data_IF_807224581825
#
_entry.id   IF_807224581825
#
_cell.length_a   1.000
_cell.length_b   1.000
_cell.length_c   1.000
_cell.angle_alpha   90.00
_cell.angle_beta   90.00
_cell.angle_gamma   90.00
#
_symmetry.space_group_name_H-M   'P 1'
#
loop_
_entity.id
_entity.type
_entity.pdbx_description
1 polymer ?
#
# COMPACT_ATOMS: atom_id res chain seq x y z
N UNK A 1 -34.69 -36.39 7.61
CA UNK A 1 -34.58 -34.54 7.82
C UNK A 1 -35.43 -33.77 6.54
N UNK A 2 -35.97 -33.37 6.57
CA UNK A 2 -35.96 -32.55 5.11
C UNK A 2 -35.00 -31.16 5.75
N UNK A 3 -34.04 -31.61 4.09
CA UNK A 3 -32.43 -30.42 4.00
C UNK A 3 -33.18 -29.08 3.97
N UNK A 4 -32.60 -28.36 4.85
CA UNK A 4 -33.36 -27.11 5.42
C UNK A 4 -32.14 -26.21 4.33
N UNK A 5 -32.33 -25.33 3.82
CA UNK A 5 -31.49 -24.34 3.17
C UNK A 5 -31.79 -23.33 3.70
N UNK A 6 -30.51 -22.55 3.67
CA UNK A 6 -30.20 -21.41 4.39
C UNK A 6 -29.51 -20.66 3.49
N UNK A 7 -29.96 -19.15 2.88
CA UNK A 7 -29.59 -18.04 2.30
C UNK A 7 -28.94 -16.73 2.42
N UNK A 8 -28.42 -16.96 2.69
CA UNK A 8 -27.08 -15.46 2.50
C UNK A 8 -27.82 -14.53 1.69
N UNK A 9 -28.47 -12.98 2.00
CA UNK A 9 -28.60 -12.51 0.88
C UNK A 9 -28.39 -10.95 0.98
N UNK A 10 -27.23 -10.69 0.22
CA UNK A 10 -26.26 -9.72 0.45
C UNK A 10 -27.26 -8.91 -0.43
N UNK A 11 -27.73 -7.06 0.33
CA UNK A 11 -28.42 -6.11 -0.78
C UNK A 11 -26.99 -5.26 -0.50
N UNK A 12 -26.48 -5.23 -1.56
CA UNK A 12 -25.05 -4.26 -1.83
C UNK A 12 -25.62 -2.81 -2.38
N UNK A 13 -24.94 -2.02 -1.62
CA UNK A 13 -25.50 -0.87 -1.43
C UNK A 13 -26.58 -0.09 -0.66
N UNK A 14 -27.26 -1.06 0.10
CA UNK A 14 -28.40 -0.88 1.03
C UNK A 14 -28.28 -0.17 2.24
N UNK A 15 -27.71 1.00 2.71
CA UNK A 15 -27.51 1.36 3.77
C UNK A 15 -28.25 2.00 4.54
N UNK A 16 -28.43 1.56 5.36
CA UNK A 16 -29.22 3.20 6.82
C UNK A 16 -28.98 4.13 6.82
N UNK A 17 -30.08 5.33 6.54
CA UNK A 17 -30.22 6.88 6.96
C UNK A 17 -31.94 7.04 7.24
N UNK A 18 -31.58 7.97 8.22
CA UNK A 18 -32.86 8.52 8.37
C UNK A 18 -33.38 9.77 7.48
N UNK A 19 -32.38 10.46 6.43
CA UNK A 19 -32.62 11.68 5.78
C UNK A 19 -33.51 10.40 4.42
N UNK A 20 -34.35 11.44 3.80
CA UNK A 20 -35.01 11.14 2.62
C UNK A 20 -34.62 11.69 1.22
N UNK A 21 -34.15 12.99 1.94
CA UNK A 21 -33.43 13.60 0.54
C UNK A 21 -32.36 12.91 -0.29
N UNK A 22 -32.42 12.19 -1.52
CA UNK A 22 -31.63 11.96 -2.49
C UNK A 22 -31.98 10.43 -1.96
N UNK A 23 -32.51 9.60 -1.21
CA UNK A 23 -32.45 8.03 -0.67
C UNK A 23 -33.72 7.70 -1.37
N UNK A 24 -33.31 6.71 -2.48
CA UNK A 24 -34.06 5.84 -3.02
C UNK A 24 -34.76 4.57 -2.20
N UNK A 25 -34.08 4.31 -0.97
CA UNK A 25 -34.42 3.27 -0.23
C UNK A 25 -35.35 3.54 0.60
N UNK A 26 -35.46 5.05 1.14
CA UNK A 26 -36.78 5.44 1.95
C UNK A 26 -37.97 5.99 1.39
N UNK A 27 -37.80 6.16 0.00
CA UNK A 27 -38.83 6.90 -0.53
C UNK A 27 -39.01 5.61 -1.55
N UNK A 28 -39.02 3.99 -1.53
CA UNK A 28 -39.17 3.28 -2.54
C UNK A 28 -40.02 2.35 -1.76
N UNK A 29 -41.50 2.16 -2.20
CA UNK A 29 -42.35 1.10 -1.53
C UNK A 29 -41.49 -0.43 -1.34
N UNK A 30 -41.54 -0.65 0.18
CA UNK A 30 -40.54 -1.71 0.45
C UNK A 30 -41.43 -2.78 1.58
N UNK A 31 -42.71 -2.87 0.99
CA UNK A 31 -43.62 -3.65 2.32
C UNK A 31 -43.17 -5.09 2.89
N UNK A 32 -42.63 -5.80 1.92
CA UNK A 32 -41.64 -7.08 2.76
C UNK A 32 -40.64 -6.57 3.23
N UNK A 33 -39.76 -6.28 2.88
CA UNK A 33 -38.72 -5.67 4.03
C UNK A 33 -39.15 -4.71 5.17
N UNK A 34 -39.82 -3.73 5.05
CA UNK A 34 -40.42 -3.39 6.41
C UNK A 34 -41.32 -4.80 7.18
N UNK A 35 -41.68 -5.31 6.82
CA UNK A 35 -42.20 -6.23 7.54
C UNK A 35 -41.45 -7.50 8.17
N UNK A 36 -40.42 -7.69 7.25
CA UNK A 36 -39.24 -8.35 7.74
C UNK A 36 -38.44 -7.73 8.99
N UNK A 37 -37.64 -6.48 8.83
CA UNK A 37 -37.01 -5.82 9.78
C UNK A 37 -38.15 -5.44 10.81
N UNK A 38 -39.40 -5.89 10.90
CA UNK A 38 -40.99 -5.58 12.03
C UNK A 38 -40.57 -6.95 12.59
N UNK A 39 -40.51 -8.26 12.60
CA UNK A 39 -40.86 -9.02 12.32
C UNK A 39 -39.93 -9.95 13.45
N UNK A 40 -38.33 -9.89 12.35
CA UNK A 40 -37.48 -10.24 13.08
C UNK A 40 -36.27 -9.73 13.96
N UNK A 41 -35.39 -10.03 14.42
CA UNK A 41 -34.10 -9.33 15.18
C UNK A 41 -33.20 -8.55 14.06
N UNK A 42 -33.41 -7.48 14.05
CA UNK A 42 -32.02 -7.00 13.52
C UNK A 42 -30.84 -6.09 14.21
N UNK A 43 -29.71 -5.70 13.54
CA UNK A 43 -28.91 -5.02 14.14
C UNK A 43 -28.00 -4.35 12.74
N UNK A 44 -27.86 -3.42 13.52
CA UNK A 44 -26.59 -2.56 12.36
C UNK A 44 -25.36 -2.77 12.36
N UNK A 45 -24.91 -2.55 11.38
CA UNK A 45 -23.57 -3.36 11.39
C UNK A 45 -22.66 -1.44 10.23
N UNK A 46 -21.30 -1.70 11.23
CA UNK A 46 -20.80 -0.09 10.50
C UNK A 46 -19.91 -1.37 8.83
N UNK A 47 -19.98 -0.10 8.02
CA UNK A 47 -19.70 -0.32 6.91
C UNK A 47 -18.63 0.37 6.45
N UNK A 48 -18.23 1.28 7.14
CA UNK A 48 -16.68 2.20 6.99
C UNK A 48 -15.17 1.85 8.14
N UNK A 49 -14.44 2.67 7.59
CA UNK A 49 -13.40 2.69 8.43
C UNK A 49 -12.72 1.33 9.04
N UNK A 50 -12.16 1.57 10.23
CA UNK A 50 -11.65 0.52 11.01
C UNK A 50 -12.36 -0.68 10.98
N UNK A 51 -13.57 -0.54 11.23
CA UNK A 51 -14.71 -1.50 11.42
C UNK A 51 -14.60 -2.63 10.43
N UNK A 52 -14.39 -2.16 8.97
CA UNK A 52 -14.10 -3.20 7.46
C UNK A 52 -12.42 -2.93 7.48
N UNK A 53 -11.71 -2.83 7.99
CA UNK A 53 -10.32 -2.85 7.62
C UNK A 53 -9.65 -2.28 7.02
N UNK A 54 -10.39 -0.52 6.78
CA UNK A 54 -10.02 0.56 6.10
C UNK A 54 -9.55 1.91 7.49
N UNK A 55 -8.78 2.48 6.55
CA UNK A 55 -8.43 4.14 7.59
C UNK A 55 -9.59 4.77 8.26
N UNK A 56 -9.66 5.35 9.04
CA UNK A 56 -10.78 5.71 9.62
C UNK A 56 -11.22 6.86 9.08
N UNK A 57 -12.18 7.17 9.00
CA UNK A 57 -13.34 8.05 7.78
C UNK A 57 -13.55 7.83 6.59
N UNK A 58 -12.63 6.77 6.07
CA UNK A 58 -12.72 6.04 4.88
C UNK A 58 -13.97 5.08 4.59
N UNK A 59 -15.07 5.25 3.43
CA UNK A 59 -15.87 5.27 3.30
C UNK A 59 -15.61 3.16 2.80
N UNK A 60 -16.62 2.38 2.79
CA UNK A 60 -16.59 1.28 2.34
C UNK A 60 -16.77 0.63 1.32
N UNK A 61 -16.92 -0.36 0.49
CA UNK A 61 -17.19 -1.09 -0.84
C UNK A 61 -17.06 -2.49 -0.67
N UNK A 62 -17.86 -2.63 -2.07
CA UNK A 62 -18.46 -3.98 -2.11
C UNK A 62 -17.08 -5.13 -2.14
N UNK A 63 -16.08 -4.83 -2.34
CA UNK A 63 -14.94 -5.54 -2.39
C UNK A 63 -14.62 -6.02 -1.00
N UNK A 64 -14.23 -4.73 0.16
CA UNK A 64 -14.18 -4.91 1.43
C UNK A 64 -15.41 -5.52 1.96
N UNK A 65 -16.68 -5.17 1.26
CA UNK A 65 -17.55 -6.25 2.17
C UNK A 65 -17.54 -7.48 2.40
N UNK A 66 -17.71 -7.75 0.61
CA UNK A 66 -17.74 -9.27 0.87
C UNK A 66 -16.43 -10.31 1.14
N UNK A 67 -14.95 -9.27 1.05
CA UNK A 67 -14.02 -10.13 1.77
C UNK A 67 -14.39 -9.91 3.77
N UNK A 68 -15.20 -9.32 4.13
CA UNK A 68 -14.97 -9.62 5.50
C UNK A 68 -15.93 -10.66 5.95
N UNK A 69 -16.94 -10.66 4.90
CA UNK A 69 -18.01 -11.36 5.34
C UNK A 69 -17.74 -12.36 5.29
N UNK A 70 -17.21 -13.09 4.03
CA UNK A 70 -16.64 -14.31 3.92
C UNK A 70 -15.66 -14.93 4.74
N UNK A 71 -15.01 -14.16 4.99
CA UNK A 71 -13.66 -14.28 5.97
C UNK A 71 -14.30 -14.59 7.29
N UNK A 72 -15.44 -14.21 7.74
CA UNK A 72 -16.07 -13.94 8.90
C UNK A 72 -15.24 -13.24 10.07
N UNK A 73 -14.51 -11.95 9.74
CA UNK A 73 -13.44 -11.35 10.49
C UNK A 73 -13.55 -9.95 9.37
N UNK A 74 -12.64 -9.00 10.28
CA UNK A 74 -12.25 -7.76 9.80
C UNK A 74 -11.15 -8.27 8.70
N UNK A 75 -10.70 -7.76 7.37
CA UNK A 75 -9.69 -7.99 7.07
C UNK A 75 -8.87 -6.41 6.50
N UNK A 76 -8.22 -6.30 7.81
CA UNK A 76 -7.20 -5.12 6.82
C UNK A 76 -6.43 -5.37 6.09
N UNK A 77 -6.70 -3.94 5.08
CA UNK A 77 -6.21 -3.68 4.05
C UNK A 77 -4.85 -2.93 3.82
N UNK A 78 -4.00 -3.08 3.22
CA UNK A 78 -2.15 -2.87 3.70
C UNK A 78 -2.13 -1.84 4.23
N UNK A 79 -2.66 -0.39 4.41
CA UNK A 79 -2.69 0.51 4.72
C UNK A 79 -2.66 0.35 5.91
N UNK A 80 -3.40 -0.17 6.44
CA UNK A 80 -4.26 -0.21 7.57
C UNK A 80 -3.74 -1.21 8.67
N UNK A 81 -3.33 -2.36 8.07
CA UNK A 81 -2.60 -3.52 8.72
C UNK A 81 -1.17 -3.14 8.95
N UNK A 82 -0.43 -2.12 7.88
CA UNK A 82 1.21 -1.52 8.71
C UNK A 82 0.62 -1.00 9.53
N UNK A 83 0.00 0.21 9.18
CA UNK A 83 -0.49 1.20 10.32
C UNK A 83 -0.46 0.59 12.20
N UNK A 84 -1.37 -0.22 11.71
CA UNK A 84 -1.51 -1.38 13.20
C UNK A 84 -0.20 -1.99 13.68
N UNK A 85 0.42 -2.68 12.83
CA UNK A 85 1.67 -2.94 12.88
C UNK A 85 2.76 -2.08 13.87
N UNK A 86 2.53 -1.13 13.36
CA UNK A 86 3.31 -0.25 13.94
C UNK A 86 2.87 0.43 15.26
N UNK A 87 1.76 0.28 15.62
CA UNK A 87 0.69 0.57 16.70
C UNK A 87 0.28 -0.58 18.16
N UNK A 88 0.85 -1.36 17.08
CA UNK A 88 0.62 -2.61 18.16
C UNK A 88 2.41 -3.56 18.65
N UNK A 89 3.17 -2.60 17.74
CA UNK A 89 4.60 -3.13 18.02
C UNK A 89 5.27 -4.31 17.33
N UNK A 90 4.65 -5.07 16.49
CA UNK A 90 4.95 -6.16 15.81
C UNK A 90 5.93 -6.09 14.67
N UNK A 91 5.74 -4.62 13.72
CA UNK A 91 6.09 -3.66 13.28
C UNK A 91 7.78 -3.77 13.28
N UNK A 92 8.12 -3.57 14.74
CA UNK A 92 9.63 -3.45 14.91
C UNK A 92 10.10 -4.94 14.98
N UNK A 93 9.89 -6.01 15.13
CA UNK A 93 10.23 -7.52 15.09
C UNK A 93 10.07 -8.09 13.91
N UNK A 94 10.00 -7.33 13.01
CA UNK A 94 9.86 -7.47 11.56
C UNK A 94 11.16 -7.87 10.97
N UNK A 95 11.34 -9.41 10.63
CA UNK A 95 12.64 -10.26 10.26
C UNK A 95 13.09 -9.34 9.31
N UNK A 96 12.55 -9.07 8.42
CA UNK A 96 13.20 -8.30 7.15
C UNK A 96 13.85 -6.87 7.41
N UNK A 97 13.31 -6.18 8.02
CA UNK A 97 13.90 -4.83 8.57
C UNK A 97 15.01 -5.30 9.27
N UNK A 98 14.47 -6.08 10.32
CA UNK A 98 16.01 -6.34 11.14
C UNK A 98 17.54 -6.90 10.39
N UNK A 99 16.80 -7.82 9.15
CA UNK A 99 18.45 -7.99 8.63
C UNK A 99 18.43 -7.40 7.81
N UNK A 100 17.97 -5.76 7.31
CA UNK A 100 18.39 -5.27 6.53
C UNK A 100 19.64 -4.19 7.04
N UNK A 101 18.89 -4.24 8.59
CA UNK A 101 20.09 -3.11 9.10
C UNK A 101 21.30 -4.02 9.85
N UNK A 102 21.18 -5.18 9.92
CA UNK A 102 22.24 -6.47 10.20
C UNK A 102 23.23 -6.74 8.96
N UNK A 103 22.64 -6.51 7.64
CA UNK A 103 23.23 -6.51 7.08
C UNK A 103 24.18 -4.93 7.12
N UNK A 104 23.93 -3.62 7.07
CA UNK A 104 24.69 -3.08 7.27
C UNK A 104 25.54 -2.84 8.17
N UNK A 105 24.93 -2.99 9.12
CA UNK A 105 26.47 -3.04 10.61
C UNK A 105 27.12 -4.29 9.87
N UNK A 106 27.16 -5.30 9.30
CA UNK A 106 27.87 -6.50 9.13
C UNK A 106 29.39 -6.12 7.83
N UNK A 107 28.59 -5.50 7.19
CA UNK A 107 29.14 -4.59 6.24
C UNK A 107 30.49 -2.87 5.64
N UNK A 108 29.54 -2.62 7.41
CA UNK A 108 29.82 -1.06 7.60
C UNK A 108 29.57 -0.42 6.02
N UNK A 109 27.73 -0.52 5.91
CA UNK A 109 27.39 -0.05 4.70
C UNK A 109 25.93 1.12 5.44
N UNK A 110 24.78 1.72 4.50
CA UNK A 110 24.33 2.31 4.41
C UNK A 110 22.83 1.74 4.28
N UNK A 111 21.75 2.23 5.59
CA UNK A 111 20.65 1.95 5.04
C UNK A 111 19.62 2.92 4.26
N UNK A 112 19.36 3.32 3.36
CA UNK A 112 18.72 3.91 2.62
C UNK A 112 17.29 3.35 2.73
N UNK A 113 16.24 4.62 2.79
CA UNK A 113 14.51 5.01 2.86
C UNK A 113 14.22 5.25 1.66
N UNK A 114 13.33 4.21 0.78
CA UNK A 114 12.74 5.30 -0.43
C UNK A 114 11.42 5.06 -0.66
N UNK A 115 10.76 6.45 -1.11
CA UNK A 115 9.40 5.92 -1.06
C UNK A 115 8.50 8.06 -1.28
N UNK A 116 6.83 7.41 -1.68
CA UNK A 116 6.58 8.68 -1.63
C UNK A 116 5.93 8.99 0.38
N UNK A 117 6.51 10.21 0.07
CA UNK A 117 6.55 11.37 1.49
C UNK A 117 5.17 12.13 1.56
N UNK A 118 3.99 11.75 1.74
CA UNK A 118 3.04 12.11 1.79
C UNK A 118 1.83 11.31 2.63
N UNK A 119 0.99 12.07 3.06
CA UNK A 119 -0.37 11.33 3.92
C UNK A 119 -1.73 10.53 2.90
N UNK A 120 -1.36 10.58 1.88
CA UNK A 120 -2.36 10.34 0.53
C UNK A 120 -2.98 8.98 1.02
N UNK A 121 -1.83 7.82 1.04
CA UNK A 121 -2.54 6.78 1.82
C UNK A 121 -3.09 5.48 0.53
N UNK A 122 -2.53 6.46 -0.62
CA UNK A 122 -2.98 5.62 -2.07
C UNK A 122 -1.70 4.31 -2.17
N UNK A 123 -0.06 4.81 -1.92
CA UNK A 123 0.77 3.89 -2.33
C UNK A 123 1.46 3.93 -0.99
N UNK A 124 1.84 4.52 -0.02
CA UNK A 124 2.43 5.24 0.88
C UNK A 124 2.10 5.64 1.89
N UNK A 125 2.23 5.41 3.30
CA UNK A 125 2.02 6.85 4.41
C UNK A 125 3.42 7.36 4.72
N UNK A 126 2.98 8.25 5.26
CA UNK A 126 4.75 9.07 5.91
C UNK A 126 5.08 8.47 7.37
N UNK A 127 3.70 7.91 8.20
CA UNK A 127 3.81 7.21 9.40
C UNK A 127 4.21 5.82 9.25
N UNK A 128 4.11 5.32 8.22
CA UNK A 128 5.44 3.89 7.73
C UNK A 128 6.72 4.44 7.94
N UNK A 129 7.27 5.65 7.27
CA UNK A 129 8.41 5.95 7.07
C UNK A 129 9.25 6.55 8.56
N UNK A 130 8.39 7.12 9.40
CA UNK A 130 8.55 7.22 11.25
C UNK A 130 8.66 6.20 11.86
N UNK A 131 7.96 4.93 11.30
CA UNK A 131 8.04 3.75 11.67
C UNK A 131 9.39 3.17 11.38
N UNK A 132 10.03 3.42 10.21
CA UNK A 132 11.66 2.80 10.46
C UNK A 132 12.59 3.55 10.19
N UNK A 133 12.34 4.38 10.75
CA UNK A 133 13.28 5.73 11.55
C UNK A 133 13.43 5.24 13.37
N UNK A 134 11.81 5.14 13.64
CA UNK A 134 11.64 4.19 14.91
C UNK A 134 12.79 3.27 15.43
N UNK A 135 12.18 1.91 14.14
CA UNK A 135 12.88 0.84 13.97
C UNK A 135 14.59 1.03 14.08
N UNK A 136 14.98 1.94 13.11
CA UNK A 136 16.31 2.18 12.89
C UNK A 136 17.43 2.43 14.15
N UNK A 137 16.46 3.34 15.19
CA UNK A 137 16.66 3.75 16.25
C UNK A 137 17.09 2.94 17.41
N UNK A 138 16.25 1.89 17.41
CA UNK A 138 15.62 0.82 18.45
C UNK A 138 16.47 -0.02 18.22
N UNK A 139 17.77 -0.28 17.23
CA UNK A 139 18.99 -0.80 16.74
C UNK A 139 20.05 -0.54 16.80
N UNK A 140 20.01 0.65 17.12
CA UNK A 140 21.69 1.91 17.29
C UNK A 140 21.81 1.90 15.93
N UNK A 141 21.34 2.21 15.25
CA UNK A 141 22.07 2.17 13.58
C UNK A 141 21.81 3.83 12.92
N UNK A 142 22.38 4.78 12.73
CA UNK A 142 22.81 5.99 12.93
C UNK A 142 22.96 6.55 10.81
N UNK A 143 23.03 5.30 10.23
CA UNK A 143 23.70 5.82 8.76
C UNK A 143 22.59 5.69 7.74
N UNK A 144 21.47 6.30 8.52
CA UNK A 144 20.13 6.14 7.43
C UNK A 144 19.73 7.02 6.31
N UNK A 145 19.69 7.06 5.01
CA UNK A 145 19.30 8.06 4.59
C UNK A 145 18.23 8.21 3.65
N UNK A 146 17.45 9.05 3.40
CA UNK A 146 16.09 8.90 2.86
C UNK A 146 15.68 9.59 1.59
N UNK A 147 14.99 8.74 0.68
CA UNK A 147 14.79 9.59 -0.68
C UNK A 147 13.32 9.33 -0.72
N UNK A 148 13.09 10.82 -0.75
CA UNK A 148 11.84 11.16 -0.53
C UNK A 148 10.95 11.40 -2.08
N UNK A 149 10.22 10.61 -2.26
CA UNK A 149 9.76 10.68 -3.33
C UNK A 149 8.67 11.78 -2.94
N UNK A 150 8.17 12.83 -3.66
CA UNK A 150 6.86 13.67 -3.55
C UNK A 150 5.83 13.75 -4.33
N UNK A 151 4.67 13.69 -4.10
CA UNK A 151 3.26 13.04 -4.43
C UNK A 151 2.56 14.26 -5.52
N UNK A 152 1.84 15.36 -5.22
CA UNK A 152 1.15 16.06 -6.01
C UNK A 152 0.01 15.52 -6.17
N UNK A 153 -0.35 14.13 -6.45
CA UNK A 153 -1.20 13.70 -7.11
C UNK A 153 -2.64 13.04 -6.37
N UNK A 154 -2.01 12.24 -5.38
CA UNK A 154 -2.96 11.70 -4.20
C UNK A 154 -3.31 12.98 -2.84
N UNK A 155 -2.38 14.05 -2.72
CA UNK A 155 -2.28 15.08 -2.01
C UNK A 155 -2.34 16.51 -3.04
N UNK A 156 -2.84 17.50 -2.40
CA UNK A 156 -2.39 18.59 -3.26
C UNK A 156 -1.12 19.31 -4.13
N UNK A 157 -1.13 19.89 -5.05
CA UNK A 157 0.16 19.77 -6.07
C UNK A 157 0.85 20.45 -5.45
N UNK A 158 1.29 21.75 -4.68
CA UNK A 158 1.98 22.06 -3.92
C UNK A 158 2.14 21.72 -2.47
N UNK A 159 2.29 20.22 -1.94
CA UNK A 159 2.16 20.40 -0.77
C UNK A 159 3.79 19.37 0.01
N UNK A 160 4.60 19.20 -0.63
CA UNK A 160 5.69 18.76 -0.71
C UNK A 160 6.46 19.63 0.87
N UNK A 161 6.53 20.48 0.27
CA UNK A 161 7.53 21.20 1.35
C UNK A 161 6.78 20.76 2.68
N UNK A 162 5.44 20.89 3.31
CA UNK A 162 4.98 20.84 4.77
C UNK A 162 5.03 19.51 4.78
N UNK A 163 5.20 18.03 4.37
CA UNK A 163 5.63 16.59 4.28
C UNK A 163 7.37 16.58 4.85
N UNK A 164 7.84 17.79 4.13
CA UNK A 164 9.12 17.47 4.42
C UNK A 164 10.23 17.81 5.92
N UNK A 165 9.30 19.11 6.14
CA UNK A 165 9.16 19.87 7.28
C UNK A 165 8.80 19.04 8.38
N UNK A 166 7.39 18.38 8.69
CA UNK A 166 7.48 17.39 9.09
C UNK A 166 8.27 16.19 9.49
N UNK A 167 8.54 15.67 8.26
CA UNK A 167 9.89 14.50 7.95
C UNK A 167 11.38 15.07 9.36
N UNK A 168 11.57 16.45 8.74
CA UNK A 168 12.52 16.81 9.29
C UNK A 168 12.55 17.15 11.40
N UNK A 169 11.44 17.24 11.08
CA UNK A 169 10.98 17.15 12.38
C UNK A 169 11.25 16.24 13.22
N UNK A 170 10.56 15.23 12.93
CA UNK A 170 10.94 13.81 13.32
C UNK A 170 12.20 13.30 13.07
N UNK A 171 12.94 13.52 12.10
CA UNK A 171 14.09 12.99 12.06
C UNK A 171 15.02 13.91 13.16
N UNK A 172 15.08 15.15 13.59
CA UNK A 172 14.85 15.79 14.87
C UNK A 172 15.27 15.96 15.83
N UNK A 173 13.79 15.16 16.13
CA UNK A 173 13.08 14.94 17.44
C UNK A 173 14.00 13.20 17.60
N UNK A 174 13.59 12.61 16.58
CA UNK A 174 14.78 11.00 17.12
C UNK A 174 16.41 11.00 16.90
N UNK A 175 16.90 12.37 16.29
CA UNK A 175 18.00 12.34 16.41
C UNK A 175 18.87 11.41 15.20
N UNK A 176 18.13 10.98 14.07
CA UNK A 176 18.50 10.15 13.21
C UNK A 176 17.87 10.34 11.51
N UNK A 177 18.58 10.00 11.04
CA UNK A 177 18.29 9.86 9.29
C UNK A 177 18.50 11.07 8.80
N UNK A 178 19.12 11.24 7.37
CA UNK A 178 19.30 12.10 6.76
C UNK A 178 18.82 12.79 5.08
N UNK A 179 18.09 13.41 4.67
CA UNK A 179 17.64 13.16 3.42
C UNK A 179 18.62 13.33 2.14
N UNK A 180 18.98 12.32 1.51
CA UNK A 180 19.52 12.60 0.82
C UNK A 180 19.33 12.94 -0.96
N UNK A 181 17.82 12.58 -1.49
CA UNK A 181 17.51 13.36 -2.64
C UNK A 181 15.71 13.35 -2.90
N UNK A 182 15.70 14.09 -3.30
CA UNK A 182 14.12 14.20 -3.52
C UNK A 182 13.63 13.98 -4.96
N UNK A 183 12.74 13.30 -5.31
CA UNK A 183 12.11 13.38 -6.88
C UNK A 183 10.24 13.51 -6.71
N UNK A 184 9.95 13.96 -7.99
CA UNK A 184 9.01 14.10 -8.14
C UNK A 184 8.19 12.57 -8.61
N UNK A 185 6.82 11.84 -7.97
CA UNK A 185 6.31 10.79 -8.67
C UNK A 185 6.30 10.51 -10.08
N UNK A 186 6.68 11.64 -10.92
CA UNK A 186 6.69 11.67 -12.56
C UNK A 186 7.59 10.89 -12.74
N UNK A 187 9.17 10.80 -11.95
CA UNK A 187 10.43 10.22 -12.57
C UNK A 187 10.31 8.89 -11.73
N UNK A 188 10.12 8.97 -10.38
CA UNK A 188 10.38 7.80 -9.19
C UNK A 188 8.80 6.81 -9.55
N UNK A 189 8.05 6.93 -9.83
CA UNK A 189 7.27 6.11 -9.93
C UNK A 189 6.22 5.99 -11.22
N UNK A 190 7.22 5.90 -12.35
CA UNK A 190 6.35 5.59 -13.80
C UNK A 190 6.21 4.10 -13.44
N UNK A 191 4.87 3.75 -14.93
CA UNK A 191 4.22 2.34 -14.75
C UNK A 191 4.32 1.97 -15.92
N UNK A 192 4.43 2.62 -16.85
CA UNK A 192 4.36 2.60 -18.35
C UNK A 192 5.69 2.60 -19.11
N UNK A 193 6.42 2.34 -18.35
CA UNK A 193 7.92 2.34 -19.38
C UNK A 193 8.73 2.97 -19.91
N UNK A 194 8.43 4.15 -19.31
CA UNK A 194 9.17 5.77 -19.89
C UNK A 194 10.57 5.58 -18.71
N UNK A 195 11.16 4.66 -19.76
CA UNK A 195 12.93 4.79 -18.89
C UNK A 195 13.27 5.90 -18.79
N UNK A 196 13.23 6.86 -19.70
CA UNK A 196 13.69 7.97 -19.67
C UNK A 196 13.34 8.51 -18.64
N UNK A 197 12.61 8.88 -17.51
CA UNK A 197 12.18 8.72 -16.56
C UNK A 197 12.48 8.36 -15.53
N UNK A 198 12.69 7.11 -15.54
CA UNK A 198 13.14 6.55 -14.34
C UNK A 198 14.94 6.65 -14.20
N UNK A 199 15.61 6.28 -15.44
CA UNK A 199 16.77 6.86 -15.37
C UNK A 199 17.16 7.77 -14.81
N UNK A 200 16.64 8.91 -14.76
CA UNK A 200 17.07 10.19 -14.31
C UNK A 200 16.70 9.60 -12.45
N UNK A 201 15.80 9.66 -11.95
CA UNK A 201 15.38 8.88 -10.53
C UNK A 201 16.47 8.15 -10.10
N UNK A 202 17.22 7.27 -10.69
CA UNK A 202 18.14 5.89 -10.88
C UNK A 202 19.47 6.69 -10.59
N UNK A 203 19.56 8.03 -11.69
CA UNK A 203 20.83 8.33 -11.41
C UNK A 203 21.21 9.16 -9.91
N UNK A 204 19.86 10.11 -9.69
CA UNK A 204 20.13 10.88 -8.67
C UNK A 204 20.20 9.37 -7.33
N UNK A 205 20.14 8.73 -7.32
CA UNK A 205 19.71 7.49 -6.22
C UNK A 205 21.21 7.00 -6.05
N UNK A 206 21.73 6.01 -7.39
CA UNK A 206 23.08 5.74 -7.58
C UNK A 206 24.32 6.17 -8.00
N UNK A 207 24.09 7.36 -9.03
CA UNK A 207 25.31 7.93 -9.99
C UNK A 207 25.56 9.77 -9.05
N UNK A 208 24.79 9.77 -7.75
CA UNK A 208 24.62 10.87 -7.81
C UNK A 208 24.54 12.20 -8.20
N UNK A 209 23.87 12.09 -9.99
CA UNK A 209 23.70 12.67 -10.78
C UNK A 209 22.23 13.35 -10.98
N UNK A 210 21.88 14.66 -10.94
CA UNK A 210 20.72 15.16 -11.09
C UNK A 210 21.23 16.61 -11.17
N UNK A 211 19.83 17.34 -10.37
CA UNK A 211 19.90 18.81 -10.29
C UNK A 211 20.74 18.54 -8.40
N UNK A 212 21.73 19.90 -7.98
CA UNK A 212 21.87 19.37 -7.02
C UNK A 212 21.53 20.53 -5.97
N UNK A 213 21.34 20.28 -4.51
CA UNK A 213 21.08 21.40 -3.81
C UNK A 213 21.58 21.26 -2.19
N UNK A 214 21.94 22.38 -1.65
CA UNK A 214 22.32 22.14 -0.08
C UNK A 214 21.24 21.93 0.90
N UNK A 215 20.22 22.29 0.33
CA UNK A 215 18.52 22.11 1.44
C UNK A 215 17.65 21.85 0.57
N UNK A 216 16.70 20.87 1.02
CA UNK A 216 15.65 19.95 0.72
C UNK A 216 15.04 20.97 0.65
N UNK A 217 14.40 22.26 1.52
CA UNK A 217 13.29 22.94 1.39
C UNK A 217 13.32 23.72 0.15
N UNK A 218 15.08 24.55 0.21
CA UNK A 218 15.25 25.16 -0.73
C UNK A 218 14.92 24.41 -2.17
N UNK A 219 15.34 23.28 -2.20
CA UNK A 219 15.31 22.90 -3.61
C UNK A 219 13.72 22.47 -4.22
N UNK A 220 12.50 22.77 -3.02
CA UNK A 220 11.35 22.80 -3.48
C UNK A 220 10.95 24.22 -3.78
N UNK A 221 11.51 24.98 -2.75
CA UNK A 221 11.21 26.09 -3.19
C UNK A 221 11.66 26.82 -4.79
N UNK A 222 12.87 26.32 -5.13
CA UNK A 222 12.94 26.93 -6.68
C UNK A 222 12.66 26.02 -7.39
N UNK A 223 11.66 25.01 -7.38
CA UNK A 223 11.35 24.09 -8.19
C UNK A 223 9.38 24.91 -7.98
N UNK A 224 8.96 25.64 -7.02
CA UNK A 224 8.07 25.88 -7.64
C UNK A 224 8.21 27.65 -7.74
N UNK A 225 8.95 28.07 -7.69
CA UNK A 225 9.63 29.57 -8.44
C UNK A 225 9.46 29.29 -10.18
N UNK A 226 9.46 27.95 -10.65
CA UNK A 226 9.54 27.61 -11.89
C UNK A 226 8.36 26.96 -12.60
N UNK A 227 7.37 27.54 -11.57
CA UNK A 227 6.08 26.46 -11.73
C UNK A 227 5.50 24.82 -11.78
N UNK A 228 7.02 24.46 -11.30
CA UNK A 228 7.31 22.91 -11.44
C UNK A 228 6.92 21.96 -10.41
N UNK A 229 5.64 21.74 -9.33
CA UNK A 229 5.07 21.39 -8.22
C UNK A 229 5.43 20.15 -8.46
N UNK A 230 5.04 19.38 -6.97
CA UNK A 230 5.56 17.91 -6.44
C UNK A 230 5.85 16.87 -7.33
N UNK A 231 4.40 16.61 -8.09
CA UNK A 231 4.81 15.15 -8.79
C UNK A 231 5.54 15.84 -9.73
N UNK A 232 6.51 16.90 -10.69
CA UNK A 232 6.93 17.08 -11.68
C UNK A 232 8.06 17.40 -11.57
N UNK A 233 8.90 17.65 -9.60
CA UNK A 233 9.82 17.80 -9.23
C UNK A 233 10.97 16.95 -9.86
N UNK A 234 12.30 17.63 -10.86
CA UNK A 234 12.75 16.82 -10.86
C UNK A 234 13.89 16.26 -10.16
N UNK A 235 14.18 15.14 -10.43
CA UNK A 235 15.27 14.53 -9.58
C UNK A 235 16.48 15.39 -9.32
N UNK A 236 16.34 15.47 -7.38
CA UNK A 236 17.90 16.19 -7.25
C UNK A 236 18.06 15.71 -5.71
N UNK A 237 19.75 15.54 -5.92
CA UNK A 237 20.38 15.05 -4.88
C UNK A 237 20.82 16.23 -3.79
N UNK A 238 20.71 15.83 -2.86
CA UNK A 238 20.84 16.60 -1.89
C UNK A 238 22.55 16.54 -1.73
N UNK A 239 23.13 17.47 -1.21
CA UNK A 239 24.56 17.92 -1.04
C UNK A 239 25.21 18.90 0.27
N UNK A 240 26.35 18.03 0.51
CA UNK A 240 27.81 18.82 1.33
C UNK A 240 28.43 19.39 0.89
N UNK A 241 28.15 20.44 0.37
CA UNK A 241 29.33 21.61 -0.90
C UNK A 241 28.68 21.08 -1.99
N UNK A 242 29.78 20.26 -2.70
CA UNK A 242 29.79 19.53 -4.14
C UNK A 242 29.39 18.18 -3.87
N UNK A 243 29.62 17.60 -2.78
CA UNK A 243 29.32 16.22 -2.65
C UNK A 243 28.20 15.99 -2.18
N UNK A 244 27.45 14.38 -2.62
CA UNK A 244 26.13 13.87 -2.33
C UNK A 244 26.19 13.90 -0.82
N UNK A 245 25.15 14.03 0.20
CA UNK A 245 24.87 12.95 1.13
C UNK A 245 24.80 11.93 1.34
N UNK A 246 24.82 11.29 0.52
CA UNK A 246 24.57 9.69 0.17
C UNK A 246 24.39 9.38 -1.07
N UNK A 247 24.86 8.14 -1.66
CA UNK A 247 23.94 7.24 -2.57
C UNK A 247 24.25 5.89 -2.50
N UNK A 248 23.03 5.15 -3.12
CA UNK A 248 22.79 3.55 -3.00
C UNK A 248 24.48 3.31 -3.65
N UNK A 249 25.14 2.49 -2.58
CA UNK A 249 26.29 1.62 -2.84
C UNK A 249 26.35 0.66 -2.75
N UNK A 250 27.70 -0.51 -2.94
CA UNK A 250 27.66 -2.09 -2.85
C UNK A 250 27.57 -2.17 -1.53
N UNK A 251 26.70 -3.44 -1.28
CA UNK A 251 26.25 -3.76 -0.18
C UNK A 251 25.41 -2.83 0.98
N UNK A 252 25.24 -2.07 0.98
CA UNK A 252 24.04 -0.81 1.35
C UNK A 252 22.50 -2.02 1.42
N UNK A 253 21.60 -1.81 2.36
CA UNK A 253 20.31 -1.83 2.25
C UNK A 253 19.62 -0.86 2.20
N UNK A 254 18.50 -1.21 1.68
CA UNK A 254 17.44 -0.46 0.95
C UNK A 254 16.03 -1.17 1.34
N UNK A 255 15.40 -0.01 1.76
CA UNK A 255 13.87 -0.40 2.18
C UNK A 255 12.90 0.30 1.73
N UNK A 256 11.96 -0.10 0.63
CA UNK A 256 11.04 0.85 -0.25
C UNK A 256 9.48 0.56 0.26
N UNK A 257 8.70 1.81 0.85
CA UNK A 257 8.31 1.97 1.79
C UNK A 257 6.76 2.24 1.38
N UNK A 258 6.85 1.99 -0.18
CA UNK A 258 5.33 1.61 -0.49
C UNK A 258 4.88 0.57 -0.30
N UNK A 259 3.56 0.39 -0.44
CA UNK A 259 2.63 -0.47 -0.20
C UNK A 259 1.64 -1.21 -1.24
N UNK A 260 1.63 -0.40 -2.26
CA UNK A 260 1.05 -0.70 -3.45
C UNK A 260 2.50 -0.93 -4.60
N UNK A 261 1.75 -1.70 -5.39
CA UNK A 261 3.13 -2.12 -6.51
C UNK A 261 3.47 -1.86 -7.65
N UNK A 262 1.91 -0.83 -8.35
CA UNK A 262 2.06 -0.70 -9.42
C UNK A 262 3.24 0.24 -9.91
N UNK A 263 3.54 1.30 -9.13
CA UNK A 263 4.62 1.98 -9.40
C UNK A 263 5.51 1.94 -8.53
N UNK A 264 5.71 0.63 -7.93
CA UNK A 264 7.19 0.55 -7.45
C UNK A 264 7.89 -0.16 -8.24
N UNK A 265 7.14 -0.86 -8.93
CA UNK A 265 7.96 -2.10 -9.58
C UNK A 265 9.27 -1.71 -11.28
N UNK A 266 9.10 -0.33 -11.69
CA UNK A 266 10.36 0.01 -12.79
C UNK A 266 11.51 0.52 -11.54
N UNK A 267 11.27 1.17 -11.07
CA UNK A 267 12.43 1.87 -10.22
C UNK A 267 13.06 0.38 -9.26
N UNK A 268 12.89 -0.17 -8.97
CA UNK A 268 12.99 -1.16 -7.94
C UNK A 268 13.49 -2.23 -8.58
N UNK A 269 13.29 -2.65 -10.25
CA UNK A 269 13.92 -3.32 -11.00
C UNK A 269 14.88 -3.12 -11.58
N UNK A 270 15.39 -1.56 -11.71
CA UNK A 270 16.77 -0.98 -12.14
C UNK A 270 17.78 -1.21 -11.21
N UNK A 271 17.05 -1.41 -9.79
CA UNK A 271 18.52 -1.31 -8.61
C UNK A 271 18.16 -3.02 -8.40
N UNK A 272 18.00 -3.97 -8.44
CA UNK A 272 17.90 -5.24 -8.31
C UNK A 272 17.80 -6.58 -9.30
N UNK A 273 17.66 -5.86 -10.41
CA UNK A 273 17.33 -7.04 -11.73
C UNK A 273 18.69 -6.87 -12.63
N UNK A 274 19.21 -8.39 -12.17
CA UNK A 274 20.75 -8.10 -13.43
C UNK A 274 20.02 -8.18 -15.02
N UNK A 275 18.95 -8.51 -15.42
CA UNK A 275 18.74 -8.71 -16.52
C UNK A 275 18.24 -7.43 -17.13
N UNK A 276 17.91 -6.55 -16.30
CA UNK A 276 17.47 -5.09 -16.03
C UNK A 276 18.56 -4.31 -17.70
N UNK A 277 17.69 -3.99 -18.78
CA UNK A 277 19.02 -3.85 -19.99
C UNK A 277 18.28 -1.89 -20.92
N UNK A 278 17.28 -1.54 -19.94
CA UNK A 278 16.84 -0.23 -20.79
C UNK A 278 17.27 0.55 -20.64
N UNK A 279 18.29 0.73 -19.27
CA UNK A 279 19.15 1.87 -19.52
C UNK A 279 20.33 1.24 -18.80
N UNK A 280 21.46 1.63 -18.43
CA UNK A 280 23.15 1.06 -18.04
C UNK A 280 23.04 1.50 -16.09
N UNK A 281 22.96 0.52 -15.82
CA UNK A 281 22.80 0.36 -14.28
C UNK A 281 23.93 -0.44 -13.71
N UNK A 282 24.23 -0.39 -12.40
CA UNK A 282 25.63 -0.63 -12.03
C UNK A 282 24.94 -2.29 -11.66
N UNK A 283 25.79 -3.51 -11.99
CA UNK A 283 25.23 -4.16 -11.71
C UNK A 283 25.66 -5.48 -10.62
N UNK A 284 26.99 -4.43 -10.01
CA UNK A 284 27.53 -4.78 -8.75
C UNK A 284 26.97 -4.28 -7.21
N UNK A 285 25.58 -3.84 -6.88
CA UNK A 285 25.55 -3.25 -5.79
C UNK A 285 25.30 -4.49 -5.07
N UNK A 286 24.97 -5.31 -4.82
CA UNK A 286 24.83 -6.59 -3.57
C UNK A 286 24.20 -6.42 -2.55
N UNK A 287 22.47 -5.48 -3.21
CA UNK A 287 21.59 -4.91 -2.69
C UNK A 287 20.70 -5.99 -1.52
N UNK A 288 21.20 -5.55 -0.01
CA UNK A 288 19.71 -6.40 0.64
C UNK A 288 18.82 -5.33 0.41
N UNK A 289 17.72 -5.56 -0.64
CA UNK A 289 16.59 -4.86 -1.05
C UNK A 289 15.07 -5.22 -0.31
N UNK A 290 14.67 -4.44 0.52
CA UNK A 290 13.31 -5.19 1.01
C UNK A 290 12.22 -4.19 0.45
N UNK A 291 11.61 -4.85 0.32
CA UNK A 291 9.57 -4.14 -0.30
C UNK A 291 8.73 -4.26 0.43
N UNK A 292 8.16 -3.51 0.86
CA UNK A 292 7.03 -3.15 1.29
C UNK A 292 6.16 -4.83 1.70
N UNK A 293 5.93 -4.30 0.18
CA UNK A 293 4.89 -6.11 -0.08
C UNK A 293 5.57 -6.61 -1.43
N UNK A 294 4.38 -7.45 -2.02
CA UNK A 294 5.06 -8.32 -3.27
C UNK A 294 4.82 -7.53 -4.00
N UNK A 295 5.69 -6.98 -5.04
CA UNK A 295 5.73 -5.44 -5.85
C UNK A 295 5.23 -6.48 -7.69
N UNK A 296 5.80 -7.71 -7.74
CA UNK A 296 5.85 -8.67 -8.59
C UNK A 296 6.64 -9.62 -8.14
N UNK A 297 5.83 -10.94 -8.65
CA UNK A 297 6.53 -12.39 -8.40
C UNK A 297 7.75 -12.47 -8.99
N UNK A 298 7.84 -12.15 -10.16
CA UNK A 298 9.29 -12.80 -11.06
C UNK A 298 10.49 -11.14 -10.73
N UNK A 299 10.36 -10.77 -9.48
CA UNK A 299 11.05 -9.52 -9.21
C UNK A 299 12.61 -10.71 -8.75
N UNK A 300 13.59 -10.81 -9.02
CA UNK A 300 14.79 -11.12 -7.95
C UNK A 300 15.36 -10.24 -7.46
N UNK A 301 16.06 -11.20 -6.09
CA UNK A 301 17.17 -10.69 -5.36
C UNK A 301 16.06 -9.27 -4.25
N UNK A 302 15.08 -9.68 -3.64
CA UNK A 302 14.07 -8.87 -3.09
C UNK A 302 13.67 -9.73 -1.73
N UNK A 303 13.29 -8.81 -0.56
CA UNK A 303 12.70 -9.22 0.41
C UNK A 303 11.24 -8.68 0.76
N UNK A 304 10.27 -9.54 1.24
CA UNK A 304 9.35 -8.98 1.50
C UNK A 304 9.33 -8.85 2.69
N UNK A 305 8.39 -7.27 3.40
CA UNK A 305 8.40 -7.10 4.58
C UNK A 305 6.90 -7.78 5.04
N UNK A 306 5.81 -7.53 4.27
CA UNK A 306 4.44 -7.81 4.61
C UNK A 306 3.76 -8.42 3.29
N UNK A 307 4.39 -9.77 3.68
CA UNK A 307 3.40 -10.76 2.43
C UNK A 307 2.40 -11.17 2.65
N UNK A 308 1.83 -11.17 1.63
CA UNK A 308 0.37 -11.45 1.75
C UNK A 308 0.00 -13.15 2.07
N UNK A 309 -0.87 -13.07 3.34
CA UNK A 309 -1.11 -14.65 3.52
C UNK A 309 -2.77 -14.90 2.69
N UNK A 310 -2.49 -16.06 2.44
CA UNK A 310 -4.27 -16.54 2.10
C UNK A 310 -4.75 -16.51 3.19
N UNK A 311 -6.24 -15.92 2.80
CA UNK A 311 -7.39 -15.77 4.24
C UNK A 311 -7.78 -17.55 4.31
N UNK A 312 -7.43 -17.80 5.53
CA UNK A 312 -7.77 -19.41 5.73
C UNK A 312 -9.10 -19.44 6.66
N UNK A 313 -9.62 -20.42 6.41
CA UNK A 313 -11.10 -20.62 7.19
C UNK A 313 -12.36 -19.19 6.92
N UNK A 314 -12.35 -19.18 5.65
CA UNK A 314 -13.26 -18.61 5.03
C UNK A 314 -14.28 -19.26 5.08
N UNK A 315 -16.10 -18.64 4.66
CA UNK A 315 -16.75 -19.25 5.03
C UNK A 315 -17.25 -20.55 4.04
N UNK A 316 -16.82 -20.41 2.62
CA UNK A 316 -17.07 -21.20 2.04
C UNK A 316 -16.50 -22.61 1.94
N UNK A 317 -14.88 -22.44 2.72
CA UNK A 317 -13.90 -23.03 3.15
C UNK A 317 -14.52 -24.27 4.27
N UNK A 318 -14.71 -23.11 5.31
CA UNK A 318 -15.51 -23.62 6.15
C UNK A 318 -16.64 -24.58 6.14
N UNK A 319 -17.89 -24.34 5.23
CA UNK A 319 -18.91 -25.27 4.64
C UNK A 319 -18.53 -26.34 4.02
N UNK A 320 -17.56 -26.15 3.16
CA UNK A 320 -16.92 -27.63 2.60
C UNK A 320 -15.86 -28.41 3.09
N UNK A 321 -15.68 -27.94 4.47
CA UNK A 321 -15.05 -29.03 5.45
C UNK A 321 -16.00 -29.60 6.10
N UNK A 322 -17.33 -28.89 6.59
CA UNK A 322 -18.23 -29.59 7.05
C UNK A 322 -19.13 -30.46 6.34
N UNK A 323 -18.67 -30.65 4.99
CA UNK A 323 -19.80 -31.07 4.20
C UNK A 323 -20.73 -30.89 3.55
N UNK A 324 -21.16 -29.58 3.70
CA UNK A 324 -22.26 -28.92 3.12
C UNK A 324 -21.91 -28.83 1.63
N UNK A 325 -22.89 -28.38 0.83
CA UNK A 325 -23.40 -27.93 -0.51
C UNK A 325 -23.85 -26.29 -0.15
N UNK A 326 -23.22 -25.84 -1.42
CA UNK A 326 -23.28 -24.12 -1.42
C UNK A 326 -23.25 -24.07 -3.19
N UNK A 327 -24.43 -22.76 -2.98
CA UNK A 327 -24.51 -22.43 -4.43
C UNK A 327 -23.86 -20.97 -4.06
N UNK A 328 -23.04 -20.20 -5.59
CA UNK A 328 -23.23 -18.87 -4.96
C UNK A 328 -23.70 -18.02 -6.70
N UNK A 329 -24.70 -16.70 -6.30
CA UNK A 329 -25.27 -16.25 -7.62
C UNK A 329 -25.22 -15.14 -6.60
N UNK A 330 -25.31 -14.30 -7.79
CA UNK A 330 -25.12 -12.39 -7.89
C UNK A 330 -25.42 -12.11 -9.46
N UNK A 331 -25.76 -11.19 -9.80
CA UNK A 331 -25.74 -10.65 -11.12
C UNK A 331 -24.48 -9.95 -11.36
N UNK A 332 -24.46 -10.05 -12.89
CA UNK A 332 -22.73 -9.72 -13.75
C UNK A 332 -21.80 -9.36 -12.77
N UNK A 333 -21.83 -7.68 -12.65
CA UNK A 333 -21.26 -6.80 -11.63
C UNK A 333 -20.66 -7.51 -10.52
N UNK A 334 -22.02 -8.48 -9.51
CA UNK A 334 -22.11 -8.45 -8.33
C UNK A 334 -20.94 -10.04 -8.13
N UNK A 335 -20.62 -10.60 -9.29
CA UNK A 335 -20.27 -11.85 -9.37
C UNK A 335 -19.10 -12.71 -8.79
N UNK A 336 -17.94 -11.55 -9.31
CA UNK A 336 -16.20 -11.66 -8.58
C UNK A 336 -16.61 -11.50 -6.98
N UNK A 337 -17.75 -10.41 -6.73
CA UNK A 337 -17.80 -10.66 -5.32
C UNK A 337 -18.50 -11.00 -4.02
N UNK A 338 -19.33 -12.13 -5.25
CA UNK A 338 -20.02 -13.68 -3.60
C UNK A 338 -18.90 -14.58 -4.39
N UNK A 339 -18.10 -14.70 -5.22
CA UNK A 339 -17.08 -15.51 -5.83
C UNK A 339 -15.51 -15.21 -5.30
N UNK A 340 -14.52 -14.44 -6.12
CA UNK A 340 -13.19 -13.85 -5.99
C UNK A 340 -13.22 -13.43 -4.14
N UNK A 341 -13.54 -12.17 -3.80
CA UNK A 341 -14.01 -11.58 -2.80
C UNK A 341 -14.22 -12.27 -1.43
N UNK A 342 -15.63 -12.96 -1.94
CA UNK A 342 -16.02 -13.83 -0.40
C UNK A 342 -15.14 -14.31 -0.50
N UNK A 343 -14.07 -15.11 -1.05
CA UNK A 343 -13.13 -16.34 -1.10
C UNK A 343 -11.71 -15.85 -0.24
N UNK A 344 -11.84 -14.67 -0.30
CA UNK A 344 -10.43 -13.93 0.75
C UNK A 344 -9.66 -13.37 -1.02
N UNK A 345 -9.76 -13.34 -1.92
CA UNK A 345 -9.33 -12.64 -3.30
C UNK A 345 -8.75 -13.83 -3.83
N UNK A 346 -9.12 -15.19 -3.37
CA UNK A 346 -9.01 -16.23 -4.35
C UNK A 346 -10.22 -17.10 -4.91
N UNK A 347 -9.65 -17.25 -6.64
CA UNK A 347 -9.89 -17.55 -7.39
C UNK A 347 -10.43 -19.43 -7.33
N UNK A 348 -11.23 -19.25 -6.35
CA UNK A 348 -10.84 -21.12 -6.12
C UNK A 348 -12.68 -21.73 -6.20
N UNK A 349 -13.01 -22.95 -6.13
CA UNK A 349 -13.75 -23.79 -5.99
C UNK A 349 -13.83 -24.75 -5.27
N UNK A 350 -14.64 -24.74 -3.83
CA UNK A 350 -14.49 -25.81 -3.12
C UNK A 350 -15.31 -26.37 -3.40
N UNK A 351 -15.29 -28.37 -2.77
CA UNK A 351 -15.96 -29.07 -2.65
C UNK A 351 -17.45 -28.74 -2.07
N UNK A 352 -18.27 -29.67 -2.92
CA UNK A 352 -19.67 -29.04 -2.57
C UNK A 352 -20.22 -28.13 -3.04
N UNK A 353 -19.23 -26.97 -3.69
CA UNK A 353 -19.89 -25.91 -4.42
C UNK A 353 -20.52 -26.40 -5.54
N UNK A 354 -21.80 -26.05 -5.55
CA UNK A 354 -22.73 -27.01 -6.87
C UNK A 354 -23.03 -26.30 -8.08
N UNK A 355 -23.12 -24.91 -7.92
CA UNK A 355 -22.87 -24.36 -8.71
C UNK A 355 -21.66 -22.61 -8.35
N UNK A 356 -21.98 -21.90 -9.46
CA UNK A 356 -21.63 -20.23 -9.45
C UNK A 356 -21.84 -20.01 -11.08
N UNK A 357 -23.47 -18.87 -10.13
CA UNK A 357 -24.21 -18.30 -11.40
C UNK A 357 -24.40 -16.74 -11.36
N UNK A 358 -24.06 -16.11 -12.70
CA UNK A 358 -24.68 -14.90 -12.61
C UNK A 358 -25.99 -14.39 -13.67
N UNK A 359 -26.88 -13.68 -12.90
CA UNK A 359 -28.24 -13.35 -13.29
C UNK A 359 -27.40 -12.71 -14.05
N UNK A 360 -28.14 -12.36 -15.85
CA UNK A 360 -27.76 -11.17 -16.64
C UNK A 360 -29.36 -10.46 -16.26
N UNK A 361 -29.07 -8.99 -16.03
CA UNK A 361 -29.98 -8.35 -16.21
C UNK A 361 -30.99 -8.42 -17.38
N UNK A 362 -31.99 -8.40 -17.49
CA UNK A 362 -32.73 -7.71 -18.86
C UNK A 362 -33.02 -6.62 -18.49
N UNK A 363 -32.20 -5.59 -19.05
CA UNK A 363 -32.57 -4.10 -19.08
C UNK A 363 -33.84 -3.65 -20.38
#
# INVERSE_FOLDING_TARGET
MKDKLTMLMILDGFGDNPNKDGNAIKLAKTPNIDKLMKKYSNVDINTSGLAVGLPEGQMGNSEVGHTNIGAGRIVYQELTRITKSIEEGDFFSNPEFIAAIENCKKNNSKLHILGLVSDGGVHSHIRHLYGLLEMAKRRDFEDVYIHCFLDGRDTPPASAESYILKLQEKMNEKQIGKIASISGRFYAMDRDKRWQRVQKCYDALVNGQGNKAGSVVKAIEDSYQKEVFDEFVEPTVICNGEEPIATIGKNDSVIFFNFRPDRAREITRTLVDPEFNEFETKKDLNLYYVCFTSYDETMPNVHIAFKKEPLKNTFGEYISEKGYTQLRIAETEKYAHVTFFFNGGEEKQYKGEIGRASCRERV
#
